data_IF_376278349731
#
_entry.id   IF_376278349731
#
_cell.length_a   1.000
_cell.length_b   1.000
_cell.length_c   1.000
_cell.angle_alpha   90.00
_cell.angle_beta   90.00
_cell.angle_gamma   90.00
#
_symmetry.space_group_name_H-M   'P 1'
#
loop_
_entity.id
_entity.type
_entity.pdbx_description
1 polymer ?
#
# COMPACT_ATOMS: atom_id res chain seq x y z
N UNK A 1 5.27 1.16 -8.55
CA UNK A 1 4.70 0.30 -7.65
C UNK A 1 4.64 0.11 -5.75
N UNK A 2 4.60 1.28 -5.00
CA UNK A 2 4.99 0.67 -3.69
C UNK A 2 3.75 -0.24 -3.07
N UNK A 3 4.88 -1.12 -2.68
CA UNK A 3 4.14 -2.54 -2.06
C UNK A 3 4.17 -2.57 -0.96
N UNK A 4 2.67 -2.12 -0.12
CA UNK A 4 2.47 -2.14 1.25
C UNK A 4 2.61 -3.52 1.99
N UNK A 5 3.37 -3.66 3.42
CA UNK A 5 3.66 -4.72 4.65
C UNK A 5 2.64 -4.76 5.78
N UNK A 6 2.32 -6.00 5.83
CA UNK A 6 1.19 -6.38 7.11
C UNK A 6 2.69 -5.62 8.35
N UNK A 7 1.91 -4.86 9.31
CA UNK A 7 3.02 -4.45 10.21
C UNK A 7 3.16 -5.27 11.11
N UNK A 8 2.58 -6.45 11.44
CA UNK A 8 2.74 -7.73 12.75
C UNK A 8 3.80 -8.81 11.69
N UNK A 9 3.76 -8.96 10.95
CA UNK A 9 4.33 -10.28 10.02
C UNK A 9 5.39 -9.62 8.19
N UNK A 10 5.31 -8.77 8.52
CA UNK A 10 5.77 -7.91 7.02
C UNK A 10 5.43 -8.51 5.17
N UNK A 11 4.66 -9.65 5.85
CA UNK A 11 3.88 -10.35 4.62
C UNK A 11 3.60 -9.01 3.65
N UNK A 12 3.65 -9.17 2.26
CA UNK A 12 3.32 -8.30 1.28
C UNK A 12 1.81 -8.19 1.68
N UNK A 13 1.09 -7.42 1.18
CA UNK A 13 -0.48 -7.09 1.28
C UNK A 13 -0.56 -7.04 -0.12
N UNK A 14 -1.41 -7.93 -0.45
CA UNK A 14 -2.51 -7.64 -1.85
C UNK A 14 -3.56 -6.71 -1.91
N UNK A 15 -3.35 -5.60 -2.89
CA UNK A 15 -4.01 -4.38 -2.62
C UNK A 15 -5.57 -4.28 -2.43
N UNK A 16 -6.05 -3.74 -1.86
CA UNK A 16 -7.63 -3.29 -1.46
C UNK A 16 -7.89 -2.28 -1.38
N UNK A 17 -9.28 -1.41 -1.32
CA UNK A 17 -9.47 -0.55 -1.39
C UNK A 17 -9.72 0.83 -0.29
N UNK A 18 -10.01 -0.32 0.61
CA UNK A 18 -10.43 0.25 2.09
C UNK A 18 -9.35 -0.73 2.64
N UNK A 19 -9.47 -2.30 3.14
CA UNK A 19 -8.19 -3.07 4.19
C UNK A 19 -8.04 -3.92 2.76
N UNK A 20 -6.56 -4.61 3.62
CA UNK A 20 -5.98 -5.54 3.26
C UNK A 20 -6.45 -6.96 4.23
N UNK A 21 -6.01 -7.73 3.56
CA UNK A 21 -6.02 -9.01 4.40
C UNK A 21 -4.78 -10.01 4.34
N UNK A 22 -4.13 -10.45 5.24
CA UNK A 22 -3.13 -10.83 5.13
C UNK A 22 -2.79 -11.86 4.63
N UNK A 23 -2.56 -12.40 4.16
CA UNK A 23 -2.66 -14.53 3.57
C UNK A 23 -2.14 -14.87 4.21
N UNK A 24 -0.85 -14.49 5.36
CA UNK A 24 -0.09 -15.12 6.08
C UNK A 24 -0.75 -15.09 7.67
N UNK A 25 -0.74 -14.00 8.53
CA UNK A 25 -1.58 -14.15 9.82
C UNK A 25 -2.74 -13.63 9.72
N UNK A 26 -3.69 -13.58 8.66
CA UNK A 26 -4.96 -13.41 8.38
C UNK A 26 -5.59 -12.28 8.76
N UNK A 27 -4.93 -11.60 9.38
CA UNK A 27 -4.99 -10.21 10.23
C UNK A 27 -5.84 -8.94 8.91
N UNK A 28 -7.28 -8.51 9.03
CA UNK A 28 -7.18 -7.04 8.05
C UNK A 28 -6.37 -5.67 8.68
N UNK A 29 -6.32 -5.24 7.51
CA UNK A 29 -5.16 -4.20 7.94
C UNK A 29 -5.50 -2.93 7.05
N UNK A 30 -6.13 -2.25 7.49
CA UNK A 30 -6.42 -0.48 7.09
C UNK A 30 -5.84 -0.05 6.16
N UNK A 31 -6.08 0.37 4.92
CA UNK A 31 -5.27 0.95 4.03
C UNK A 31 -4.92 2.62 4.80
N UNK A 32 -5.38 2.59 5.95
CA UNK A 32 -4.95 3.93 5.97
C UNK A 32 -3.66 3.81 7.69
N UNK A 33 -3.41 2.15 7.68
CA UNK A 33 -2.75 1.80 8.88
C UNK A 33 -1.43 1.41 8.06
N UNK A 34 -1.77 1.56 6.48
CA UNK A 34 -0.29 1.11 6.53
C UNK A 34 0.28 2.85 5.08
N UNK A 35 1.63 3.38 5.37
CA UNK A 35 2.25 4.14 5.20
C UNK A 35 2.48 3.86 3.34
N UNK A 36 1.68 4.62 2.89
CA UNK A 36 1.35 4.30 1.20
C UNK A 36 1.83 6.46 0.82
N UNK A 37 2.49 6.63 1.18
CA UNK A 37 3.66 7.73 0.57
C UNK A 37 2.74 7.89 -1.22
N UNK A 38 1.75 8.61 -0.98
CA UNK A 38 1.01 9.05 -1.89
C UNK A 38 1.85 10.23 -2.65
N UNK A 39 2.75 9.34 -3.68
CA UNK A 39 3.91 10.12 -4.98
C UNK A 39 2.98 10.26 -5.89
N UNK A 40 2.66 11.93 -6.13
CA UNK A 40 2.41 12.50 -7.43
C UNK A 40 3.28 11.43 -8.07
N UNK A 41 2.60 11.10 -9.45
CA UNK A 41 2.91 10.49 -10.47
C UNK A 41 3.46 11.96 -10.77
N UNK A 42 4.65 12.69 -10.67
CA UNK A 42 5.15 13.98 -11.42
C UNK A 42 4.53 13.68 -13.29
N UNK A 43 3.56 14.00 -13.67
CA UNK A 43 3.43 14.34 -15.28
C UNK A 43 4.98 15.23 -15.77
N UNK A 44 5.98 14.48 -15.67
CA UNK A 44 7.27 14.93 -16.35
C UNK A 44 6.81 15.25 -17.94
N UNK A 45 5.82 15.63 -18.04
CA UNK A 45 5.17 16.35 -19.36
C UNK A 45 4.48 17.43 -19.39
N UNK A 46 5.21 18.56 -19.74
CA UNK A 46 5.69 19.21 -20.38
C UNK A 46 6.39 20.78 -20.01
N UNK A 47 8.05 20.55 -19.69
CA UNK A 47 8.42 22.41 -20.11
C UNK A 47 8.56 22.33 -21.54
N UNK A 48 7.15 22.99 -22.19
CA UNK A 48 7.57 23.90 -23.06
C UNK A 48 8.18 25.38 -23.15
#
# INVERSE_FOLDING_TARGET
MNKTHCPRCHTTLDEGPIMFRCARCRRAVFAADVETEYVPRLALTDAA
#
